data_IF_390471076386
#
_entry.id   IF_390471076386
#
_cell.length_a   1.000
_cell.length_b   1.000
_cell.length_c   1.000
_cell.angle_alpha   90.00
_cell.angle_beta   90.00
_cell.angle_gamma   90.00
#
_symmetry.space_group_name_H-M   'P 1'
#
loop_
_entity.id
_entity.type
_entity.pdbx_description
1 polymer ?
#
# COMPACT_ATOMS: atom_id res chain seq x y z
N UNK A 1 -9.54 11.55 -10.51
CA UNK A 1 -8.85 11.48 -11.96
C UNK A 1 -9.41 11.14 -13.31
N UNK A 2 -8.34 10.98 -14.23
CA UNK A 2 -9.28 11.23 -15.93
C UNK A 2 -8.80 9.42 -16.45
N UNK A 3 -8.54 8.40 -15.95
CA UNK A 3 -8.12 7.12 -16.29
C UNK A 3 -9.40 6.50 -16.67
N UNK A 4 -10.39 7.00 -16.66
CA UNK A 4 -11.41 5.95 -17.84
C UNK A 4 -12.36 5.11 -16.34
N UNK A 5 -11.60 4.90 -14.99
CA UNK A 5 -12.12 4.62 -14.46
C UNK A 5 -13.23 4.72 -12.81
N UNK A 6 -13.78 4.45 -12.54
CA UNK A 6 -15.09 4.58 -11.88
C UNK A 6 -14.30 4.71 -10.76
N UNK A 7 -15.32 5.44 -10.08
CA UNK A 7 -14.64 5.63 -8.41
C UNK A 7 -15.95 5.66 -7.67
N UNK A 8 -15.86 4.96 -6.07
CA UNK A 8 -16.92 5.60 -5.19
C UNK A 8 -16.30 5.92 -3.95
N UNK A 9 -17.03 7.04 -4.08
CA UNK A 9 -16.72 7.89 -2.62
C UNK A 9 -17.68 7.49 -1.42
N UNK A 10 -16.90 7.07 -0.45
CA UNK A 10 -17.86 6.95 1.15
C UNK A 10 -17.02 7.64 1.99
N UNK A 11 -17.82 8.92 2.09
CA UNK A 11 -17.48 10.03 2.73
C UNK A 11 -18.59 10.34 4.27
N UNK A 12 -17.72 11.29 5.09
CA UNK A 12 -18.64 11.96 6.42
C UNK A 12 -18.17 13.08 6.60
N UNK A 13 -18.37 13.84 8.01
CA UNK A 13 -17.51 14.94 8.40
C UNK A 13 -16.29 14.84 8.67
N UNK A 14 -15.38 13.49 9.03
CA UNK A 14 -14.31 13.26 9.77
C UNK A 14 -13.59 12.55 8.29
N UNK A 15 -13.43 11.62 7.68
CA UNK A 15 -13.09 10.64 6.46
C UNK A 15 -13.74 10.58 5.24
N UNK A 16 -12.77 10.41 4.64
CA UNK A 16 -13.40 10.20 2.64
C UNK A 16 -12.59 8.78 2.60
N UNK A 17 -13.46 7.95 1.64
CA UNK A 17 -12.33 6.82 1.49
C UNK A 17 -12.94 6.97 -0.49
N UNK A 18 -12.21 6.84 -0.77
CA UNK A 18 -11.89 6.54 -2.23
C UNK A 18 -12.01 4.84 -2.89
N UNK A 19 -12.95 4.33 -3.60
CA UNK A 19 -12.58 2.72 -3.78
C UNK A 19 -12.79 2.98 -5.42
N UNK A 20 -11.74 2.15 -6.20
CA UNK A 20 -11.94 2.18 -7.38
C UNK A 20 -12.50 1.10 -7.44
N UNK A 21 -13.29 1.29 -9.04
CA UNK A 21 -14.02 0.10 -9.09
C UNK A 21 -13.79 -0.40 -10.50
N UNK A 22 -12.33 -0.94 -10.32
CA UNK A 22 -11.51 -1.73 -10.64
C UNK A 22 -12.03 -3.57 -10.09
N UNK A 23 -11.07 -4.02 -10.91
CA UNK A 23 -10.98 -5.42 -10.59
C UNK A 23 -10.08 -5.49 -9.13
N UNK A 24 -10.03 -4.90 -8.71
CA UNK A 24 -8.72 -4.94 -7.02
C UNK A 24 -9.97 -4.29 -5.61
N UNK A 25 -11.21 -3.72 -6.83
CA UNK A 25 -11.64 -2.69 -5.68
C UNK A 25 -11.12 -2.75 -3.93
N UNK A 26 -10.00 -1.74 -4.23
CA UNK A 26 -8.97 -1.08 -3.16
C UNK A 26 -9.05 0.02 -2.92
N UNK A 27 -8.76 0.79 -2.18
CA UNK A 27 -8.40 2.47 -1.83
C UNK A 27 -7.62 2.95 -2.61
N UNK A 28 -7.99 3.98 -3.52
CA UNK A 28 -7.07 4.60 -3.64
C UNK A 28 -6.92 6.13 -2.74
N UNK A 29 -7.77 6.20 -2.07
CA UNK A 29 -7.65 7.56 -1.15
C UNK A 29 -8.32 7.02 0.04
N UNK A 30 -7.84 7.48 1.25
CA UNK A 30 -8.34 7.43 2.78
C UNK A 30 -7.79 9.20 3.21
N UNK A 31 -8.74 9.79 3.21
CA UNK A 31 -8.54 11.23 4.03
C UNK A 31 -8.97 11.30 5.60
N UNK A 32 -8.25 11.65 6.15
CA UNK A 32 -8.64 12.00 7.53
C UNK A 32 -8.65 13.43 7.52
N UNK A 33 -9.73 14.15 7.22
CA UNK A 33 -10.24 15.93 7.70
C UNK A 33 -9.17 16.43 8.87
N UNK A 34 -9.31 15.85 10.27
CA UNK A 34 -8.90 16.47 11.21
C UNK A 34 -7.54 16.35 11.44
N UNK A 35 -6.51 15.55 10.66
CA UNK A 35 -5.01 15.60 10.23
C UNK A 35 -4.61 15.91 8.93
N UNK A 36 -5.67 17.05 7.97
CA UNK A 36 -5.43 17.48 6.53
C UNK A 36 -4.37 16.23 6.03
N UNK A 37 -4.81 15.09 5.97
CA UNK A 37 -4.00 14.33 5.47
C UNK A 37 -4.15 13.11 5.06
N UNK A 38 -3.80 12.56 3.44
CA UNK A 38 -4.29 11.52 2.64
C UNK A 38 -3.02 9.98 3.02
N UNK A 39 -3.93 9.26 4.21
CA UNK A 39 -3.03 8.20 3.69
C UNK A 39 -3.34 6.63 2.70
N UNK A 40 -3.85 7.24 1.59
CA UNK A 40 -4.21 6.52 0.25
C UNK A 40 -2.77 6.69 -0.86
N UNK A 41 -2.04 8.07 -0.74
CA UNK A 41 -1.63 8.54 -1.86
C UNK A 41 0.00 8.04 -1.68
N UNK A 42 0.09 6.82 -1.12
CA UNK A 42 1.30 5.72 -1.59
C UNK A 42 1.98 5.90 -3.05
N UNK A 43 3.62 6.21 -2.88
CA UNK A 43 4.24 6.13 -4.10
C UNK A 43 4.05 4.80 -4.86
N UNK A 44 4.14 4.64 -5.80
CA UNK A 44 4.15 3.98 -6.95
C UNK A 44 5.43 3.80 -7.63
N UNK A 45 6.08 2.76 -7.81
CA UNK A 45 7.30 3.16 -8.64
C UNK A 45 6.93 2.58 -10.59
N UNK A 46 7.23 3.60 -10.77
CA UNK A 46 6.82 3.50 -12.47
C UNK A 46 8.33 3.28 -13.25
N UNK A 47 8.27 2.75 -14.95
CA UNK A 47 9.07 2.70 -15.28
C UNK A 47 9.95 4.35 -15.70
N UNK A 48 10.86 4.88 -15.28
CA UNK A 48 11.02 6.24 -15.59
C UNK A 48 12.63 6.68 -16.64
N UNK A 49 11.95 7.31 -17.68
CA UNK A 49 12.82 7.18 -18.63
C UNK A 49 14.41 7.39 -18.39
N UNK A 50 14.78 7.90 -17.10
CA UNK A 50 16.33 8.22 -16.92
C UNK A 50 17.29 6.60 -16.21
N UNK A 51 16.24 6.07 -15.99
CA UNK A 51 17.01 4.52 -15.86
C UNK A 51 17.62 3.68 -16.71
N UNK A 52 17.41 4.21 -17.80
CA UNK A 52 18.45 3.89 -18.94
C UNK A 52 19.76 4.15 -18.97
N UNK A 53 20.15 5.05 -17.80
CA UNK A 53 21.26 5.75 -17.71
C UNK A 53 21.99 4.73 -16.71
N UNK A 54 21.04 3.99 -16.34
CA UNK A 54 22.00 2.72 -15.28
C UNK A 54 22.33 1.67 -15.67
N UNK A 55 21.77 1.40 -17.42
CA UNK A 55 22.35 0.41 -18.22
C UNK A 55 23.56 1.06 -18.50
N UNK A 56 23.90 2.27 -18.69
CA UNK A 56 25.06 3.12 -19.39
C UNK A 56 26.06 3.51 -18.65
N UNK A 57 26.18 2.68 -17.43
CA UNK A 57 27.36 2.86 -16.89
C UNK A 57 28.74 2.75 -17.32
N UNK A 58 29.63 3.49 -17.69
CA UNK A 58 30.71 3.19 -18.40
C UNK A 58 31.80 2.19 -17.41
N UNK A 59 31.88 1.10 -18.40
CA UNK A 59 33.24 0.39 -17.72
C UNK A 59 34.02 1.32 -17.66
N UNK A 60 34.68 1.09 -16.62
CA UNK A 60 36.00 2.38 -16.20
C UNK A 60 37.40 1.96 -16.59
N UNK A 61 37.38 2.88 -18.02
CA UNK A 61 38.43 2.49 -19.02
C UNK A 61 38.53 3.03 -20.12
N UNK A 62 37.17 3.57 -20.78
CA UNK A 62 37.25 4.66 -21.62
C UNK A 62 37.31 6.22 -21.59
N UNK A 63 38.88 5.99 -21.99
CA UNK A 63 38.93 7.79 -21.78
C UNK A 63 38.30 8.34 -23.42
N UNK A 64 37.29 8.31 -23.47
CA UNK A 64 37.10 9.20 -24.46
C UNK A 64 36.92 10.52 -24.20
N UNK A 65 38.47 11.76 -24.74
CA UNK A 65 38.68 13.03 -24.91
C UNK A 65 37.48 13.41 -25.76
N UNK A 66 36.38 14.06 -24.83
CA UNK A 66 35.49 15.02 -25.02
C UNK A 66 35.39 15.93 -23.65
N UNK A 67 34.71 17.39 -24.23
CA UNK A 67 34.67 18.14 -22.85
C UNK A 67 32.87 17.19 -21.98
N UNK A 68 32.81 16.39 -21.40
CA UNK A 68 31.38 15.97 -20.85
C UNK A 68 30.80 17.41 -20.47
N UNK A 69 29.81 17.36 -20.98
CA UNK A 69 28.91 18.20 -19.95
C UNK A 69 28.41 17.89 -18.16
N UNK A 70 28.83 18.76 -17.52
CA UNK A 70 28.37 18.74 -16.31
C UNK A 70 26.95 17.51 -16.06
N UNK A 71 26.14 17.61 -16.68
CA UNK A 71 24.62 17.57 -17.09
C UNK A 71 25.31 15.71 -17.15
N UNK A 72 26.29 15.16 -17.89
CA UNK A 72 26.33 13.59 -18.40
C UNK A 72 26.82 12.87 -17.68
N UNK A 73 27.64 13.32 -16.16
CA UNK A 73 27.69 12.59 -15.06
C UNK A 73 26.53 12.30 -14.11
N UNK A 74 26.39 11.04 -14.59
CA UNK A 74 25.12 10.34 -13.77
C UNK A 74 26.02 9.79 -12.34
N UNK A 75 26.30 10.83 -11.01
CA UNK A 75 26.59 10.11 -9.67
C UNK A 75 25.49 10.05 -9.01
N UNK A 76 25.34 9.00 -8.40
CA UNK A 76 24.31 8.82 -7.69
C UNK A 76 25.11 8.55 -6.49
N UNK A 77 24.14 8.94 -6.01
CA UNK A 77 24.33 9.39 -4.21
C UNK A 77 24.46 7.93 -3.32
N UNK A 78 23.84 6.85 -3.63
CA UNK A 78 23.46 5.37 -2.99
C UNK A 78 23.52 4.79 -4.46
N UNK A 79 24.17 3.28 -4.00
CA UNK A 79 24.47 2.07 -4.61
C UNK A 79 22.96 1.62 -4.72
N UNK A 80 22.50 2.01 -6.19
CA UNK A 80 21.06 1.44 -7.15
C UNK A 80 21.31 0.18 -7.57
N UNK A 81 20.62 -0.66 -7.32
CA UNK A 81 21.11 -2.33 -8.08
C UNK A 81 19.25 -1.87 -9.02
N UNK A 82 19.43 -2.52 -10.30
CA UNK A 82 18.41 -3.31 -10.94
C UNK A 82 16.92 -3.29 -10.61
N UNK A 83 17.02 -3.47 -9.31
CA UNK A 83 16.16 -4.18 -8.81
C UNK A 83 15.11 -3.43 -7.36
N UNK A 84 15.80 -1.95 -7.24
CA UNK A 84 15.20 -0.58 -6.36
C UNK A 84 14.67 0.21 -7.34
N UNK A 85 14.51 0.33 -9.01
CA UNK A 85 14.22 0.51 -9.86
C UNK A 85 13.03 0.11 -10.74
N UNK A 86 13.03 -1.45 -10.69
CA UNK A 86 12.03 -2.37 -10.96
C UNK A 86 10.74 -1.90 -11.16
N UNK A 87 9.51 -1.67 -12.00
CA UNK A 87 8.42 -1.10 -11.26
C UNK A 87 7.08 -1.73 -10.74
N UNK A 88 6.60 -1.53 -10.05
CA UNK A 88 5.86 -2.34 -9.21
C UNK A 88 4.48 -2.90 -10.21
N UNK A 89 4.59 -4.28 -9.98
CA UNK A 89 3.58 -4.91 -10.94
C UNK A 89 2.07 -4.59 -10.57
N UNK A 90 2.00 -3.78 -9.35
CA UNK A 90 0.37 -3.33 -9.09
C UNK A 90 0.37 -1.58 -8.87
N UNK A 91 -0.34 -1.05 -8.88
CA UNK A 91 -0.77 0.06 -7.99
C UNK A 91 -0.58 -0.52 -6.33
N UNK A 92 0.06 0.58 -6.13
CA UNK A 92 0.10 0.77 -4.47
C UNK A 92 -1.46 1.30 -4.17
N UNK A 93 -2.12 0.44 -3.17
CA UNK A 93 -3.35 0.81 -2.33
C UNK A 93 -3.76 0.09 -1.13
N UNK A 94 -4.73 0.78 -0.47
CA UNK A 94 -5.12 0.12 0.30
C UNK A 94 -6.05 -0.94 0.37
N UNK A 95 -6.04 -1.76 1.29
CA UNK A 95 -6.66 -2.96 1.25
C UNK A 95 -6.35 -3.91 -0.34
N UNK A 96 -5.33 -3.81 -0.62
CA UNK A 96 -5.26 -4.92 -1.90
C UNK A 96 -4.77 -6.08 -1.27
N UNK A 97 -5.49 -7.76 -2.11
CA UNK A 97 -6.19 -8.53 -1.18
C UNK A 97 -5.23 -9.69 -1.88
N UNK A 98 -4.40 -10.36 -1.71
CA UNK A 98 -4.14 -11.59 -2.44
C UNK A 98 -4.32 -13.19 -1.86
N UNK A 99 -4.54 -14.40 -2.01
CA UNK A 99 -4.72 -15.31 -2.20
C UNK A 99 -3.56 -16.25 -2.61
N UNK A 100 -2.60 -16.69 -1.54
CA UNK A 100 -1.74 -17.95 -1.54
C UNK A 100 -2.21 -19.35 -1.61
N UNK A 101 -1.95 -19.97 -2.00
CA UNK A 101 -2.48 -21.60 -2.33
C UNK A 101 -1.46 -22.09 -1.69
N UNK A 102 -1.48 -23.34 -1.17
CA UNK A 102 -0.48 -24.54 -0.16
C UNK A 102 0.82 -24.60 -0.93
N UNK A 103 0.53 -24.41 -2.37
CA UNK A 103 1.52 -25.14 -3.83
C UNK A 103 2.41 -24.07 -4.09
N UNK A 104 1.65 -22.54 -3.62
CA UNK A 104 2.68 -21.38 -3.05
C UNK A 104 2.51 -20.11 -4.29
N UNK A 105 1.24 -20.77 -5.48
CA UNK A 105 0.90 -19.43 -6.27
C UNK A 105 0.09 -19.08 -5.79
N UNK A 106 0.31 -17.51 -6.16
CA UNK A 106 -0.46 -16.81 -5.64
C UNK A 106 -1.63 -16.06 -6.63
N UNK A 107 -3.33 -16.68 -5.99
CA UNK A 107 -4.53 -15.70 -6.85
C UNK A 107 -4.44 -14.36 -6.50
N UNK A 108 -4.82 -13.35 -7.37
CA UNK A 108 -5.68 -11.91 -6.90
C UNK A 108 -7.04 -12.40 -7.36
N UNK A 109 -8.04 -11.57 -6.12
CA UNK A 109 -8.89 -11.85 -6.28
C UNK A 109 -9.67 -10.59 -7.18
N UNK A 110 -10.65 -10.56 -8.28
CA UNK A 110 -11.20 -9.93 -9.52
C UNK A 110 -12.19 -9.56 -9.42
N UNK A 111 -12.78 -8.79 -8.22
CA UNK A 111 -13.90 -8.26 -8.17
C UNK A 111 -14.54 -7.50 -9.11
N UNK A 112 -15.98 -7.75 -9.15
CA UNK A 112 -17.26 -7.42 -9.21
C UNK A 112 -18.69 -6.83 -8.14
N UNK A 113 -18.19 -5.09 -8.56
CA UNK A 113 -19.05 -4.38 -7.85
C UNK A 113 -20.63 -5.05 -7.65
N UNK A 114 -21.49 -5.81 -6.34
CA UNK A 114 -22.34 -6.46 -6.21
C UNK A 114 -23.57 -5.98 -5.95
N UNK A 115 -23.20 -4.35 -4.62
CA UNK A 115 -24.10 -3.75 -4.40
C UNK A 115 -23.52 -2.29 -3.59
N UNK A 116 -24.19 -0.91 -4.00
CA UNK A 116 -23.92 0.32 -3.15
C UNK A 116 -24.93 0.58 -2.25
N UNK A 117 -25.07 0.74 -0.68
CA UNK A 117 -25.63 0.82 -0.05
C UNK A 117 -25.88 1.78 0.75
N UNK A 118 -26.81 3.13 -0.05
CA UNK A 118 -27.01 4.71 0.78
C UNK A 118 -27.97 4.44 1.95
N UNK A 119 -27.97 5.11 2.58
CA UNK A 119 -26.95 6.03 2.98
C UNK A 119 -25.96 5.55 4.37
N UNK A 120 -25.98 3.90 4.25
CA UNK A 120 -25.50 2.89 4.97
C UNK A 120 -23.73 3.36 4.66
N UNK A 121 -23.14 3.76 3.83
CA UNK A 121 -21.86 4.36 3.50
C UNK A 121 -20.98 2.89 3.78
N UNK A 122 -21.84 1.97 2.82
CA UNK A 122 -20.85 0.56 2.57
C UNK A 122 -21.12 -0.06 0.71
N UNK A 123 -20.16 -0.76 0.26
CA UNK A 123 -19.88 -1.20 -0.94
C UNK A 123 -19.77 -2.62 -0.61
N UNK A 124 -20.42 -3.66 -1.37
CA UNK A 124 -20.08 -5.14 -1.43
C UNK A 124 -19.63 -5.40 -2.77
N UNK A 125 -18.49 -6.07 -2.99
CA UNK A 125 -17.78 -6.93 -4.13
C UNK A 125 -17.71 -8.18 -4.01
N UNK A 126 -17.35 -8.77 -4.95
CA UNK A 126 -17.85 -10.19 -4.98
C UNK A 126 -16.59 -10.81 -6.30
N UNK A 127 -15.62 -12.12 -5.81
CA UNK A 127 -15.05 -12.27 -7.04
C UNK A 127 -15.00 -14.37 -6.52
N UNK A 128 -14.80 -14.71 -7.83
CA UNK A 128 -14.44 -16.09 -7.91
C UNK A 128 -13.06 -15.96 -6.97
N UNK A 129 -12.57 -17.52 -6.51
CA UNK A 129 -11.65 -17.04 -5.84
C UNK A 129 -11.19 -19.10 -5.84
N UNK A 130 -10.26 -19.45 -6.21
CA UNK A 130 -9.96 -20.60 -6.49
C UNK A 130 -10.87 -21.83 -6.15
N UNK A 131 -11.97 -21.95 -6.83
CA UNK A 131 -13.12 -22.77 -7.11
C UNK A 131 -14.41 -22.26 -6.20
N UNK A 132 -13.78 -21.23 -5.20
CA UNK A 132 -15.13 -21.09 -4.48
C UNK A 132 -15.20 -19.49 -4.35
N UNK A 133 -15.70 -18.46 -3.72
CA UNK A 133 -15.48 -17.09 -3.67
C UNK A 133 -15.28 -16.48 -1.96
N UNK A 134 -15.07 -15.38 -2.72
CA UNK A 134 -14.55 -14.48 -1.65
C UNK A 134 -15.67 -13.09 -1.76
N UNK A 135 -15.97 -12.66 -0.73
CA UNK A 135 -17.00 -11.49 -0.56
C UNK A 135 -16.15 -10.68 0.46
N UNK A 136 -15.77 -9.08 -0.31
CA UNK A 136 -15.23 -8.03 0.32
C UNK A 136 -16.54 -6.68 0.54
N UNK A 137 -16.75 -6.32 1.83
CA UNK A 137 -17.55 -5.59 1.92
C UNK A 137 -16.89 -4.53 2.69
N UNK A 138 -16.70 -2.98 2.33
CA UNK A 138 -16.38 -1.65 2.81
C UNK A 138 -17.34 -1.36 3.59
N UNK A 139 -17.05 -0.69 4.41
CA UNK A 139 -18.21 -0.06 5.71
C UNK A 139 -17.05 0.96 6.15
N UNK A 140 -17.86 2.97 6.18
CA UNK A 140 -17.35 3.90 6.84
C UNK A 140 -18.25 3.93 7.77
N UNK A 141 -17.82 4.00 9.41
CA UNK A 141 -18.91 4.57 10.56
C UNK A 141 -18.14 5.30 11.50
N UNK A 142 -18.71 6.68 11.60
CA UNK A 142 -17.71 7.97 11.80
C UNK A 142 -16.17 7.65 11.62
N UNK A 143 -15.39 7.91 12.31
CA UNK A 143 -14.18 7.66 12.13
C UNK A 143 -13.38 6.28 11.77
N UNK A 144 -14.06 5.23 11.84
CA UNK A 144 -13.89 4.00 11.29
C UNK A 144 -13.83 3.54 10.44
N UNK A 145 -13.01 3.17 9.15
CA UNK A 145 -13.00 2.45 7.68
C UNK A 145 -13.56 1.11 7.82
N UNK A 146 -13.90 0.12 7.73
CA UNK A 146 -14.29 -1.28 8.33
C UNK A 146 -13.75 -2.21 6.64
N UNK A 147 -12.97 -3.12 6.54
CA UNK A 147 -13.11 -3.64 5.52
C UNK A 147 -13.16 -5.75 6.29
N UNK A 148 -14.23 -5.94 5.54
CA UNK A 148 -14.80 -7.49 5.75
C UNK A 148 -14.69 -8.18 4.94
N UNK A 149 -13.97 -9.52 5.08
CA UNK A 149 -13.75 -10.39 4.06
C UNK A 149 -14.69 -11.65 4.19
N UNK A 150 -15.66 -12.61 3.28
CA UNK A 150 -15.97 -13.49 3.98
C UNK A 150 -15.37 -14.36 2.54
N UNK A 151 -15.03 -15.84 2.75
CA UNK A 151 -14.69 -16.73 2.01
C UNK A 151 -15.72 -17.99 2.45
N UNK A 152 -15.69 -18.22 0.79
CA UNK A 152 -16.66 -19.67 0.97
C UNK A 152 -15.97 -20.33 0.00
N UNK A 153 -15.98 -21.93 0.29
CA UNK A 153 -15.43 -23.03 -0.78
C UNK A 153 -14.40 -22.87 -1.01
N UNK A 154 -13.77 -21.72 -0.48
CA UNK A 154 -12.05 -21.80 -0.93
C UNK A 154 -11.46 -22.78 -0.27
N UNK A 155 -10.42 -23.42 -0.77
CA UNK A 155 -9.57 -24.72 -0.47
C UNK A 155 -8.42 -23.94 0.79
N UNK A 156 -7.42 -24.41 1.44
CA UNK A 156 -6.46 -24.47 2.15
C UNK A 156 -5.63 -23.23 1.65
N UNK A 157 -5.65 -22.52 2.38
CA UNK A 157 -4.26 -21.16 1.86
C UNK A 157 -4.08 -20.50 2.67
N UNK A 158 -3.29 -18.97 2.52
CA UNK A 158 -3.39 -17.95 3.28
C UNK A 158 -4.23 -16.69 2.69
N UNK A 159 -5.09 -15.75 2.96
CA UNK A 159 -5.37 -14.65 2.74
C UNK A 159 -4.66 -13.97 3.28
N UNK A 160 -3.98 -12.86 2.66
CA UNK A 160 -3.33 -11.57 2.87
C UNK A 160 -4.21 -10.01 2.31
N UNK A 161 -4.08 -9.23 3.19
CA UNK A 161 -4.43 -7.72 2.80
C UNK A 161 -3.51 -6.96 2.89
N UNK A 162 -2.99 -6.13 1.97
CA UNK A 162 -1.79 -5.40 1.95
C UNK A 162 -2.40 -3.66 2.21
N UNK A 163 -1.89 -3.15 3.22
CA UNK A 163 -2.28 -1.49 3.22
C UNK A 163 -0.74 -0.70 2.98
N UNK A 164 -1.06 0.53 1.77
CA UNK A 164 0.42 0.45 1.23
C UNK A 164 -0.28 2.51 1.71
N UNK A 165 0.32 2.31 2.93
CA UNK A 165 0.13 3.58 3.28
C UNK A 165 1.07 4.80 3.55
N UNK A 166 0.55 6.07 3.11
CA UNK A 166 1.42 7.44 2.86
C UNK A 166 1.66 7.96 4.65
N UNK A 167 2.67 7.94 4.97
CA UNK A 167 3.48 8.02 6.50
C UNK A 167 4.27 9.22 6.45
N UNK A 168 3.93 10.77 6.98
CA UNK A 168 5.21 11.51 6.11
C UNK A 168 6.49 11.54 7.51
N UNK A 169 6.34 10.42 8.31
CA UNK A 169 7.06 10.58 9.28
C UNK A 169 8.22 8.88 8.69
N UNK A 170 7.96 8.32 8.13
CA UNK A 170 8.42 6.99 7.52
C UNK A 170 9.69 6.66 7.35
N UNK A 171 10.68 7.74 7.07
CA UNK A 171 11.98 7.89 6.88
C UNK A 171 12.92 8.67 8.33
N UNK A 172 11.99 8.89 9.39
CA UNK A 172 12.09 9.68 11.16
C UNK A 172 11.80 8.90 11.79
N UNK A 173 12.54 10.02 13.00
CA UNK A 173 12.08 9.15 14.14
C UNK A 173 11.03 9.52 14.94
N UNK A 174 9.38 10.44 14.15
CA UNK A 174 8.31 10.68 14.53
C UNK A 174 7.42 9.85 14.68
N UNK A 175 7.81 8.78 13.61
CA UNK A 175 6.84 7.83 13.16
C UNK A 175 7.13 6.38 13.61
N UNK A 176 5.96 6.10 14.52
CA UNK A 176 6.34 5.13 15.62
C UNK A 176 5.13 3.87 15.66
N UNK A 177 5.46 2.34 15.62
CA UNK A 177 5.18 1.30 16.05
C UNK A 177 4.43 1.10 17.03
N UNK A 178 3.49 1.33 17.79
CA UNK A 178 3.08 1.18 19.26
C UNK A 178 2.24 -0.22 19.57
N UNK A 179 2.41 -1.19 20.26
CA UNK A 179 1.93 -2.09 20.22
C UNK A 179 0.90 -2.25 21.70
N UNK A 180 -0.24 -3.10 21.43
CA UNK A 180 -0.90 -3.54 22.61
C UNK A 180 -0.80 -3.34 24.08
N UNK A 181 0.31 -3.13 24.72
CA UNK A 181 1.50 -3.25 25.64
C UNK A 181 1.70 -1.97 25.96
N UNK A 182 1.78 -0.78 25.23
CA UNK A 182 2.13 0.02 24.62
C UNK A 182 3.65 0.87 24.49
N UNK A 183 3.88 -1.31 24.09
CA UNK A 183 5.85 -1.13 23.73
C UNK A 183 5.50 -0.80 22.33
N UNK A 184 6.92 0.29 22.58
CA UNK A 184 7.46 1.16 20.62
C UNK A 184 8.70 0.10 20.44
N UNK A 185 8.55 -0.93 19.81
CA UNK A 185 9.14 -1.75 19.13
C UNK A 185 10.34 -1.15 17.95
N UNK A 186 9.71 -0.41 17.16
CA UNK A 186 10.64 0.67 16.57
C UNK A 186 9.70 1.57 15.35
N UNK A 187 10.29 2.39 14.45
CA UNK A 187 9.67 3.60 14.01
C UNK A 187 9.55 2.94 12.90
N UNK A 188 8.83 3.42 11.79
CA UNK A 188 8.51 2.99 10.32
C UNK A 188 9.45 2.96 9.45
N UNK A 189 10.32 3.67 9.78
CA UNK A 189 11.79 3.31 8.61
C UNK A 189 12.19 1.86 8.86
N UNK A 190 11.70 0.97 9.61
CA UNK A 190 12.53 -0.11 9.99
C UNK A 190 11.35 -1.47 9.70
N UNK A 191 11.84 -2.52 9.77
CA UNK A 191 11.07 -3.65 9.21
C UNK A 191 10.38 -3.86 10.58
N UNK A 192 9.01 -4.54 10.90
CA UNK A 192 8.71 -5.03 12.20
C UNK A 192 8.08 -6.27 11.15
N UNK A 193 7.82 -7.27 12.40
CA UNK A 193 7.37 -8.52 12.23
C UNK A 193 6.80 -8.89 13.17
N UNK A 194 5.10 -9.12 13.33
CA UNK A 194 4.52 -9.27 14.26
C UNK A 194 3.19 -10.93 14.70
N UNK A 195 3.83 -11.98 14.68
CA UNK A 195 3.03 -12.98 14.95
C UNK A 195 2.10 -12.96 15.78
N UNK A 196 0.57 -13.43 15.46
CA UNK A 196 -0.70 -13.89 15.82
C UNK A 196 -1.12 -12.60 17.17
N UNK A 197 -1.15 -11.11 16.18
CA UNK A 197 -1.46 -9.69 16.37
C UNK A 197 -2.89 -9.54 15.98
N UNK A 198 -3.81 -8.55 16.96
CA UNK A 198 -4.64 -8.11 16.55
C UNK A 198 -4.93 -6.74 16.55
N UNK A 199 -3.87 -5.96 16.81
CA UNK A 199 -3.83 -4.98 16.89
C UNK A 199 -2.48 -4.18 16.94
N UNK A 200 -2.28 -2.97 15.71
CA UNK A 200 -1.23 -2.03 15.67
C UNK A 200 -1.60 -0.86 15.49
N UNK A 201 -0.78 0.06 16.19
CA UNK A 201 -1.19 1.43 16.22
C UNK A 201 0.36 2.37 15.47
N UNK A 202 -0.36 2.81 14.57
CA UNK A 202 0.89 3.67 13.89
C UNK A 202 0.85 5.33 14.17
N UNK A 203 1.66 5.69 15.27
CA UNK A 203 1.88 6.87 15.56
C UNK A 203 2.38 7.64 15.20
N UNK A 204 1.86 9.17 14.61
CA UNK A 204 2.70 9.76 14.11
C UNK A 204 2.71 10.99 14.41
N UNK A 205 4.29 11.34 14.86
CA UNK A 205 3.91 12.77 15.75
C UNK A 205 4.06 13.94 14.70
N UNK A 206 4.54 14.14 13.23
CA UNK A 206 4.38 15.33 12.72
C UNK A 206 3.20 15.57 11.93
N UNK A 207 2.01 14.19 12.00
CA UNK A 207 0.71 14.48 11.67
C UNK A 207 0.34 14.92 12.68
N UNK A 208 0.71 14.63 14.12
CA UNK A 208 0.20 14.65 15.22
C UNK A 208 -1.02 13.87 15.22
N UNK A 209 -1.25 12.49 14.88
CA UNK A 209 -2.33 11.64 15.01
C UNK A 209 -1.71 10.26 14.29
N UNK A 210 -2.37 9.87 14.06
CA UNK A 210 -2.27 8.33 13.47
C UNK A 210 -3.39 7.24 13.21
N UNK A 211 -3.35 6.32 12.61
CA UNK A 211 -4.10 4.79 12.26
C UNK A 211 -3.98 3.98 13.67
N UNK A 212 -4.59 3.63 13.64
CA UNK A 212 -4.71 2.33 14.79
C UNK A 212 -5.51 1.01 13.57
N UNK A 213 -4.77 -0.08 13.33
CA UNK A 213 -5.18 -0.94 12.88
C UNK A 213 -5.42 -1.88 14.19
N UNK A 214 -6.80 -2.93 13.18
CA UNK A 214 -7.48 -3.41 13.86
C UNK A 214 -8.27 -5.16 13.54
N UNK A 215 -7.70 -6.05 13.64
CA UNK A 215 -8.17 -7.11 13.47
C UNK A 215 -9.34 -7.79 13.73
N UNK A 216 -10.51 -8.73 13.62
CA UNK A 216 -11.39 -9.17 14.36
C UNK A 216 -10.98 -10.66 14.95
N UNK A 217 -9.73 -11.49 14.07
CA UNK A 217 -8.78 -12.23 14.67
C UNK A 217 -7.59 -12.32 14.74
N UNK A 218 -6.90 -13.02 15.11
CA UNK A 218 -5.32 -12.56 15.50
C UNK A 218 -4.86 -12.89 14.04
N UNK A 219 -3.70 -12.20 13.75
CA UNK A 219 -3.07 -12.40 12.33
C UNK A 219 -1.74 -12.03 12.62
N UNK A 220 -0.45 -12.90 11.04
CA UNK A 220 0.39 -12.09 11.21
C UNK A 220 0.67 -10.82 10.62
N UNK A 221 1.05 -9.72 11.50
CA UNK A 221 1.33 -8.19 10.93
C UNK A 221 3.18 -7.91 10.09
N UNK A 222 3.31 -7.82 8.95
CA UNK A 222 4.72 -7.34 8.13
C UNK A 222 4.37 -5.76 8.17
N UNK A 223 5.10 -5.28 8.42
CA UNK A 223 5.28 -3.85 7.65
C UNK A 223 7.06 -3.52 7.59
N UNK A 224 6.56 -3.13 6.60
CA UNK A 224 8.15 -3.18 5.63
C UNK A 224 7.89 -1.31 4.73
N UNK A 225 8.99 -0.90 5.24
CA UNK A 225 9.51 0.45 4.59
C UNK A 225 9.36 0.60 3.58
N UNK A 226 8.55 1.65 2.27
CA UNK A 226 8.75 1.34 1.13
C UNK A 226 9.19 2.70 0.48
N UNK A 227 10.59 2.75 -0.18
CA UNK A 227 11.25 3.77 -1.16
C UNK A 227 11.18 3.38 -2.53
N UNK A 228 11.17 4.91 -2.87
CA UNK A 228 11.51 4.68 -4.36
C UNK A 228 12.24 6.04 -4.97
N UNK A 229 13.14 5.74 -5.61
CA UNK A 229 14.07 5.84 -6.42
C UNK A 229 13.88 6.97 -7.36
N UNK A 230 14.15 8.21 -6.96
CA UNK A 230 14.09 9.64 -7.96
C UNK A 230 14.84 10.13 -8.24
N UNK A 231 15.29 11.21 -9.58
CA UNK A 231 15.84 11.88 -9.39
C UNK A 231 16.18 13.24 -8.95
N UNK A 232 17.48 13.32 -7.82
CA UNK A 232 17.54 14.58 -7.26
C UNK A 232 17.98 15.92 -8.10
#
# INVERSE_FOLDING_TARGET
>A
DFDGVRELFLGNADVQAVVKLDAHAALCELDAYGLAHNFGDALTQRAEHYYHKLDAVPEAGSEQAGIASAHDRVAFKDVIVPADVAPDARPRRLFADAWQRLDGETAWPQYAAAAFKAPLMSAVFTSPLDGGEVTKTITLAGRTLQVGYRLRNVPGGRFSVELNLALPSCDGYSGRYVLTDSSIPCGFGQALDLAVSQRLTLDDRVLGGGLVLSASRPVDIKARPHYTVSQS
#
